data_IF_355419386424
#
_entry.id   IF_355419386424
#
_cell.length_a   1.000
_cell.length_b   1.000
_cell.length_c   1.000
_cell.angle_alpha   90.00
_cell.angle_beta   90.00
_cell.angle_gamma   90.00
#
_symmetry.space_group_name_H-M   'P 1'
#
loop_
_entity.id
_entity.type
_entity.pdbx_description
1 polymer ?
#
# COMPACT_ATOMS: atom_id res chain seq x y z
N UNK A 1 -42.74 -8.32 -9.09
CA UNK A 1 -42.40 -7.86 -8.15
C UNK A 1 -40.87 -7.02 -8.42
N UNK A 2 -40.57 -6.27 -7.73
CA UNK A 2 -39.41 -4.91 -8.13
C UNK A 2 -38.22 -5.51 -7.67
N UNK A 3 -37.60 -5.82 -9.39
CA UNK A 3 -36.15 -6.50 -9.27
C UNK A 3 -35.66 -5.02 -8.86
N UNK A 4 -34.46 -5.36 -7.83
CA UNK A 4 -33.48 -4.27 -7.31
C UNK A 4 -32.09 -4.09 -9.10
N UNK A 5 -32.42 -2.79 -9.57
CA UNK A 5 -31.29 -2.19 -10.37
C UNK A 5 -30.00 -3.09 -10.18
N UNK A 6 -29.39 -2.98 -8.75
CA UNK A 6 -27.94 -3.55 -8.52
C UNK A 6 -28.68 -3.83 -7.43
N UNK A 7 -27.42 -4.60 -6.54
CA UNK A 7 -27.51 -5.55 -5.74
C UNK A 7 -25.93 -5.66 -5.13
N UNK A 8 -25.80 -6.24 -3.64
CA UNK A 8 -24.28 -6.33 -3.32
C UNK A 8 -23.40 -7.58 -4.27
N UNK A 9 -22.33 -6.63 -4.53
CA UNK A 9 -21.20 -7.39 -5.66
C UNK A 9 -21.05 -9.16 -4.97
N UNK A 10 -21.05 -10.19 -5.64
CA UNK A 10 -20.68 -11.56 -5.41
C UNK A 10 -19.67 -11.85 -6.30
N UNK A 11 -18.90 -11.22 -7.14
CA UNK A 11 -17.93 -12.18 -7.90
C UNK A 11 -17.14 -11.08 -8.93
N UNK A 12 -15.87 -10.98 -9.15
CA UNK A 12 -15.82 -10.06 -10.06
C UNK A 12 -15.94 -9.60 -11.46
N UNK A 13 -16.94 -10.17 -12.10
CA UNK A 13 -17.43 -10.04 -13.42
C UNK A 13 -18.53 -8.85 -12.75
N UNK A 14 -19.32 -9.03 -11.69
CA UNK A 14 -20.87 -8.05 -11.29
C UNK A 14 -20.09 -6.93 -10.98
N UNK A 15 -18.19 -7.19 -10.34
CA UNK A 15 -17.63 -5.89 -9.91
C UNK A 15 -17.12 -5.03 -11.18
N UNK A 16 -16.49 -6.09 -12.27
CA UNK A 16 -16.33 -4.97 -13.60
C UNK A 16 -17.10 -4.05 -14.14
N UNK A 17 -18.40 -4.95 -14.25
CA UNK A 17 -19.45 -3.83 -14.56
C UNK A 17 -20.06 -2.60 -14.29
N UNK A 18 -19.82 -3.06 -12.71
CA UNK A 18 -20.53 -1.88 -11.81
C UNK A 18 -19.24 -0.69 -11.85
N UNK A 19 -17.75 -0.73 -12.03
CA UNK A 19 -16.84 0.35 -12.22
C UNK A 19 -17.35 0.84 -13.97
N UNK A 20 -17.91 -0.45 -14.83
CA UNK A 20 -17.44 0.61 -15.91
C UNK A 20 -18.91 1.17 -16.36
N UNK A 21 -19.84 1.06 -15.67
CA UNK A 21 -21.13 1.34 -15.40
C UNK A 21 -21.32 2.68 -14.90
N UNK A 22 -19.91 2.92 -13.66
CA UNK A 22 -19.77 4.43 -12.92
C UNK A 22 -18.94 4.75 -13.32
N UNK A 23 -17.92 4.45 -14.26
CA UNK A 23 -17.25 5.37 -15.26
C UNK A 23 -18.44 6.65 -16.43
N UNK A 24 -19.05 5.46 -17.04
CA UNK A 24 -20.21 5.81 -17.84
C UNK A 24 -21.14 6.82 -17.30
N UNK A 25 -21.46 6.55 -16.03
CA UNK A 25 -22.19 7.31 -15.46
C UNK A 25 -21.34 8.94 -15.52
N UNK A 26 -20.12 8.95 -14.30
CA UNK A 26 -19.43 10.30 -13.89
C UNK A 26 -18.91 10.52 -15.50
N UNK A 27 -18.60 10.20 -16.95
CA UNK A 27 -18.38 10.89 -18.20
C UNK A 27 -19.37 11.49 -18.79
N UNK A 28 -20.67 11.00 -18.38
CA UNK A 28 -22.39 11.72 -18.87
C UNK A 28 -22.27 13.09 -17.84
N UNK A 29 -21.84 13.25 -16.34
CA UNK A 29 -22.09 13.96 -15.93
C UNK A 29 -23.18 14.68 -15.31
N UNK A 30 -23.97 14.13 -15.26
CA UNK A 30 -26.07 14.60 -15.41
C UNK A 30 -26.14 14.13 -13.76
N UNK A 31 -26.34 15.82 -13.03
CA UNK A 31 -26.87 15.89 -11.94
C UNK A 31 -27.89 14.60 -11.70
N UNK A 32 -28.51 14.20 -12.45
CA UNK A 32 -30.04 13.45 -11.92
C UNK A 32 -29.33 11.97 -11.51
N UNK A 33 -27.94 11.53 -12.13
CA UNK A 33 -27.31 10.70 -11.61
C UNK A 33 -26.74 10.16 -10.40
N UNK A 34 -27.17 11.09 -9.60
CA UNK A 34 -26.10 11.56 -7.86
C UNK A 34 -26.12 10.10 -7.02
N UNK A 35 -27.41 10.04 -7.04
CA UNK A 35 -27.82 8.54 -6.27
C UNK A 35 -27.07 7.32 -6.50
N UNK A 36 -27.45 7.10 -7.77
CA UNK A 36 -27.06 6.51 -8.38
C UNK A 36 -25.42 6.14 -8.59
N UNK A 37 -24.96 6.83 -9.08
CA UNK A 37 -23.06 7.32 -8.86
C UNK A 37 -22.53 7.25 -7.18
N UNK A 38 -23.24 7.39 -6.34
CA UNK A 38 -23.03 7.70 -4.57
C UNK A 38 -23.21 5.74 -4.34
N UNK A 39 -24.56 5.24 -4.98
CA UNK A 39 -24.94 3.42 -4.58
C UNK A 39 -23.62 2.70 -4.95
N UNK A 40 -23.38 3.04 -6.70
CA UNK A 40 -22.18 2.27 -7.23
C UNK A 40 -21.15 2.43 -6.51
N UNK A 41 -20.61 3.16 -6.47
CA UNK A 41 -19.29 3.74 -5.31
C UNK A 41 -19.40 3.04 -4.50
N UNK A 42 -20.34 3.00 -3.51
CA UNK A 42 -20.32 2.37 -1.99
C UNK A 42 -20.33 1.24 -2.11
N UNK A 43 -21.28 0.14 -3.44
CA UNK A 43 -20.64 -1.62 -3.44
C UNK A 43 -19.55 -1.53 -4.24
N UNK A 44 -18.94 -0.87 -5.09
CA UNK A 44 -17.98 -1.41 -4.87
C UNK A 44 -16.38 -0.56 -4.22
N UNK A 45 -16.46 0.15 -3.79
CA UNK A 45 -15.61 0.50 -2.42
C UNK A 45 -15.82 -0.59 -1.47
N UNK A 46 -16.99 -1.04 -0.56
CA UNK A 46 -17.30 -2.54 0.30
C UNK A 46 -16.82 -3.71 -0.60
N UNK A 47 -16.83 -4.29 -1.79
CA UNK A 47 -16.07 -5.08 -2.40
C UNK A 47 -14.70 -5.11 -2.62
N UNK A 48 -14.02 -3.81 -3.13
CA UNK A 48 -12.81 -3.81 -2.78
C UNK A 48 -12.21 -3.74 -1.26
N UNK A 49 -13.03 -3.39 -0.38
CA UNK A 49 -12.33 -3.76 0.92
C UNK A 49 -12.60 -4.93 1.64
N UNK A 50 -13.31 -5.79 1.03
CA UNK A 50 -13.68 -7.03 1.36
C UNK A 50 -12.88 -8.71 0.40
N UNK A 51 -12.78 -7.99 -0.51
CA UNK A 51 -11.65 -8.73 -1.93
C UNK A 51 -10.65 -8.27 -1.93
N UNK A 52 -9.63 -6.89 -1.07
CA UNK A 52 -8.30 -6.45 -0.93
C UNK A 52 -7.60 -7.63 -1.25
N UNK A 53 -6.50 -7.95 -2.28
CA UNK A 53 -5.49 -8.99 -2.29
C UNK A 53 -4.29 -8.39 -2.13
N UNK A 54 -4.35 -7.01 -1.27
CA UNK A 54 -3.17 -6.31 -0.67
C UNK A 54 -2.54 -7.71 0.22
N UNK A 55 -3.10 -8.52 0.28
CA UNK A 55 -2.21 -9.54 1.55
C UNK A 55 -1.43 -10.50 0.64
N UNK A 56 -1.14 -10.36 -0.97
CA UNK A 56 -0.08 -11.42 -1.31
C UNK A 56 0.85 -10.34 -1.48
N UNK A 57 0.77 -9.17 -1.79
CA UNK A 57 2.40 -8.63 -1.59
C UNK A 57 2.68 -7.77 0.19
N UNK A 58 4.02 -7.79 -0.26
CA UNK A 58 4.88 -6.86 1.14
C UNK A 58 4.52 -5.64 0.89
N UNK A 59 4.10 -4.52 1.85
CA UNK A 59 4.43 -2.93 1.74
C UNK A 59 5.56 -2.58 0.60
N UNK A 60 6.49 -2.86 0.62
CA UNK A 60 7.31 -2.72 -0.39
C UNK A 60 7.55 -3.16 -1.96
N UNK A 61 6.70 -4.26 -2.33
CA UNK A 61 6.42 -4.69 -3.27
C UNK A 61 5.29 -4.20 -3.71
N UNK A 62 4.18 -3.92 -2.84
CA UNK A 62 3.07 -2.68 -3.34
C UNK A 62 3.38 -1.17 -3.50
N UNK A 63 4.77 -0.98 -2.77
CA UNK A 63 4.49 0.49 -3.18
C UNK A 63 5.42 0.81 -5.04
N UNK A 64 6.42 -0.27 -4.84
CA UNK A 64 7.26 -0.89 -6.64
C UNK A 64 5.73 -0.70 -7.42
N UNK A 65 5.13 -1.86 -7.14
CA UNK A 65 3.67 -1.79 -8.28
C UNK A 65 3.35 -0.63 -8.06
N UNK A 66 2.45 0.30 -7.30
CA UNK A 66 2.37 1.83 -7.59
C UNK A 66 2.96 2.65 -8.11
N UNK A 67 4.31 2.69 -7.58
CA UNK A 67 5.44 3.18 -8.36
C UNK A 67 5.49 2.75 -10.17
N UNK A 68 5.02 2.01 -10.48
CA UNK A 68 4.93 0.87 -11.64
C UNK A 68 4.16 1.49 -12.53
N UNK A 69 2.97 1.63 -12.45
CA UNK A 69 1.49 1.91 -12.59
C UNK A 69 1.74 3.58 -13.01
N UNK A 70 1.97 4.48 -11.73
CA UNK A 70 2.03 5.83 -12.18
C UNK A 70 3.58 6.38 -13.06
N UNK A 71 4.19 5.50 -13.22
CA UNK A 71 5.67 5.93 -14.09
C UNK A 71 6.39 6.47 -12.98
N UNK A 72 6.46 6.37 -12.06
CA UNK A 72 7.72 7.18 -10.68
C UNK A 72 8.86 6.76 -10.72
N UNK A 73 9.66 7.47 -10.57
CA UNK A 73 11.07 7.22 -10.06
C UNK A 73 11.56 6.95 -8.66
N UNK A 74 12.67 6.51 -8.15
CA UNK A 74 13.07 6.75 -7.05
C UNK A 74 13.15 7.90 -6.59
N UNK A 75 13.62 9.21 -7.29
CA UNK A 75 13.58 10.78 -7.65
C UNK A 75 12.51 11.00 -6.81
N UNK A 76 11.76 11.05 -7.32
CA UNK A 76 10.12 11.58 -7.13
C UNK A 76 9.47 10.89 -6.33
N UNK A 77 9.93 9.78 -5.94
CA UNK A 77 9.16 9.24 -4.62
C UNK A 77 9.84 10.17 -3.36
N UNK A 78 11.30 10.40 -3.84
CA UNK A 78 11.88 11.11 -2.80
C UNK A 78 11.44 12.66 -2.21
N UNK A 79 11.10 13.25 -3.25
CA UNK A 79 10.31 14.26 -2.92
C UNK A 79 8.95 14.17 -2.85
N UNK A 80 8.02 13.54 -2.41
CA UNK A 80 6.67 12.80 -2.59
C UNK A 80 6.75 12.98 -0.51
N UNK A 81 8.20 12.00 -0.46
CA UNK A 81 8.36 11.41 0.85
C UNK A 81 8.56 12.55 1.93
N UNK A 82 9.48 13.87 1.04
CA UNK A 82 10.29 14.35 1.28
C UNK A 82 11.34 13.87 2.19
N UNK A 83 11.87 12.89 1.70
CA UNK A 83 13.10 12.31 2.42
C UNK A 83 14.34 12.42 1.23
N UNK A 84 15.36 11.67 1.70
CA UNK A 84 16.74 12.02 0.87
C UNK A 84 17.01 10.12 0.11
N UNK A 85 17.28 10.68 -1.11
CA UNK A 85 17.50 9.89 -2.25
C UNK A 85 18.03 8.37 -1.59
N UNK A 86 18.86 8.06 -0.69
CA UNK A 86 19.10 7.28 -0.20
C UNK A 86 18.29 6.69 1.20
N UNK A 87 17.83 7.25 1.70
CA UNK A 87 16.74 7.05 2.66
C UNK A 87 15.44 5.50 1.70
N UNK A 88 15.21 6.57 0.66
CA UNK A 88 14.02 5.50 -0.33
C UNK A 88 14.75 4.54 -1.01
N UNK A 89 16.22 4.88 -1.31
CA UNK A 89 16.56 3.40 -2.13
C UNK A 89 16.86 2.21 -0.65
N UNK A 90 16.60 2.75 0.47
CA UNK A 90 17.11 1.93 2.11
C UNK A 90 15.80 1.05 1.80
N UNK A 91 14.61 2.33 1.60
CA UNK A 91 13.22 1.42 1.83
C UNK A 91 12.81 0.40 0.89
N UNK A 92 12.98 1.41 -0.33
CA UNK A 92 12.75 0.37 -1.65
C UNK A 92 13.11 -1.31 -1.50
N UNK A 93 14.64 -1.69 -0.87
CA UNK A 93 15.54 -2.76 -0.85
C UNK A 93 15.15 -3.49 0.65
N UNK A 94 14.19 -2.69 1.08
CA UNK A 94 13.66 -3.74 2.79
C UNK A 94 14.86 -3.26 3.81
N UNK A 95 15.85 -2.12 3.65
CA UNK A 95 16.97 -2.51 4.68
C UNK A 95 16.54 -1.50 5.72
N UNK A 96 15.28 -0.47 5.45
CA UNK A 96 15.01 0.35 6.45
C UNK A 96 13.50 0.18 6.07
N UNK A 97 12.79 -0.03 7.23
CA UNK A 97 10.75 0.04 7.86
C UNK A 97 10.47 1.44 6.92
N UNK A 98 9.25 1.54 6.84
CA UNK A 98 8.28 2.15 6.99
C UNK A 98 8.15 3.01 7.84
N UNK A 99 8.04 4.18 7.95
CA UNK A 99 8.13 5.35 9.07
C UNK A 99 6.06 5.46 9.14
N UNK A 100 5.65 5.99 10.09
CA UNK A 100 4.22 6.15 10.66
C UNK A 100 3.90 7.67 9.11
N UNK A 101 4.92 8.56 9.44
CA UNK A 101 4.77 9.51 8.46
C UNK A 101 4.97 9.14 7.20
N UNK A 102 5.67 8.53 6.11
CA UNK A 102 5.85 7.77 5.27
C UNK A 102 4.67 6.98 4.96
N UNK A 103 4.13 6.21 6.12
CA UNK A 103 2.90 5.17 5.53
C UNK A 103 1.75 6.65 5.42
N UNK A 104 1.76 7.69 5.90
CA UNK A 104 0.48 8.64 5.96
C UNK A 104 0.57 9.21 4.75
N UNK A 105 2.18 9.81 4.17
CA UNK A 105 2.21 10.17 3.02
C UNK A 105 2.01 9.18 1.41
N UNK A 106 2.12 8.33 1.82
CA UNK A 106 2.39 7.07 0.64
C UNK A 106 0.46 6.83 0.52
N UNK A 107 -0.25 6.59 1.65
CA UNK A 107 -1.71 6.70 1.56
C UNK A 107 -2.70 7.65 0.99
N UNK A 108 -1.84 9.10 1.72
CA UNK A 108 -2.35 10.30 1.04
C UNK A 108 -1.86 10.52 -0.86
N UNK A 109 -1.05 9.88 -1.14
CA UNK A 109 -0.65 10.18 -2.70
C UNK A 109 -1.37 9.20 -3.00
N UNK A 110 -1.10 8.25 -2.83
CA UNK A 110 -1.73 6.85 -3.95
C UNK A 110 -3.32 6.05 -3.43
N UNK A 111 -3.74 7.42 -3.05
CA UNK A 111 -5.18 7.25 -2.23
C UNK A 111 -5.52 5.94 -1.46
N UNK A 112 -4.61 4.92 -1.31
CA UNK A 112 -4.93 3.67 -0.76
C UNK A 112 -4.58 3.55 0.82
N UNK A 113 -5.64 2.67 1.56
CA UNK A 113 -5.52 2.50 3.22
C UNK A 113 -3.95 2.63 3.45
N UNK A 114 -3.70 3.14 5.08
CA UNK A 114 -2.82 2.76 5.28
C UNK A 114 -2.29 1.57 5.62
N UNK A 115 -3.68 0.90 6.08
CA UNK A 115 -2.96 -0.52 5.78
C UNK A 115 -2.81 -1.28 5.08
N UNK A 116 -2.90 -0.94 4.22
CA UNK A 116 -1.88 -1.89 3.08
C UNK A 116 -0.01 -1.39 3.11
N UNK A 117 0.44 -0.24 3.75
CA UNK A 117 1.69 0.09 4.22
C UNK A 117 1.53 -0.32 5.69
N UNK A 118 0.87 -0.89 6.55
CA UNK A 118 1.16 -0.48 8.25
C UNK A 118 1.49 -2.58 8.27
N UNK A 119 1.71 -3.24 7.26
CA UNK A 119 1.79 -4.66 7.33
C UNK A 119 3.24 -5.16 7.62
N UNK A 120 3.47 -6.19 8.81
CA UNK A 120 5.04 -6.74 8.87
C UNK A 120 5.66 -6.99 7.64
N UNK A 121 6.77 -7.03 7.59
CA UNK A 121 7.77 -7.82 6.31
C UNK A 121 8.84 -7.34 6.96
N UNK A 122 9.38 -8.89 6.45
CA UNK A 122 11.06 -8.87 6.93
C UNK A 122 12.23 -7.71 6.01
N UNK A 123 12.95 -7.30 6.87
CA UNK A 123 13.90 -5.88 6.42
C UNK A 123 15.29 -6.69 6.25
N UNK A 124 15.83 -6.39 4.97
CA UNK A 124 17.29 -6.75 4.73
C UNK A 124 18.16 -5.69 5.65
N UNK A 125 18.96 -7.09 6.57
CA UNK A 125 20.11 -6.47 6.58
C UNK A 125 21.41 -6.48 5.77
N UNK A 126 22.16 -5.40 5.70
CA UNK A 126 23.19 -5.17 4.76
C UNK A 126 24.06 -5.94 5.45
N UNK A 127 24.46 -6.08 6.76
CA UNK A 127 25.53 -6.71 7.41
C UNK A 127 25.48 -8.37 7.05
N UNK A 128 23.96 -8.68 7.13
CA UNK A 128 23.93 -9.86 7.24
C UNK A 128 23.72 -10.67 5.41
N UNK A 129 24.53 -9.61 4.96
CA UNK A 129 24.54 -10.15 3.18
C UNK A 129 25.62 -10.87 3.25
N UNK A 130 26.83 -10.22 3.90
CA UNK A 130 28.44 -10.76 4.10
C UNK A 130 28.63 -12.02 4.79
N UNK A 131 28.08 -12.07 5.96
CA UNK A 131 28.28 -13.88 6.55
C UNK A 131 26.89 -15.03 5.92
N UNK A 132 26.96 -15.49 5.61
CA UNK A 132 26.35 -16.74 5.30
C UNK A 132 25.01 -17.56 6.68
N UNK A 133 25.65 -16.98 7.97
CA UNK A 133 24.81 -17.25 9.07
C UNK A 133 24.76 -16.05 9.99
N UNK A 134 24.57 -15.15 9.30
CA UNK A 134 24.00 -13.77 10.19
C UNK A 134 23.11 -13.97 10.71
N UNK A 135 21.67 -14.27 10.25
CA UNK A 135 20.84 -14.51 11.10
C UNK A 135 20.54 -14.81 12.65
N UNK A 136 21.89 -15.61 13.07
CA UNK A 136 22.09 -15.90 13.90
C UNK A 136 22.89 -15.30 14.77
N UNK A 137 23.21 -13.96 14.49
CA UNK A 137 23.98 -13.24 14.99
C UNK A 137 23.30 -11.87 15.83
N UNK A 138 22.23 -11.77 16.40
CA UNK A 138 22.12 -10.85 17.86
C UNK A 138 22.83 -11.18 18.95
N UNK A 139 24.07 -10.47 18.60
CA UNK A 139 25.15 -10.21 20.34
C UNK A 139 24.14 -8.76 21.07
N UNK A 140 23.61 -9.35 21.92
CA UNK A 140 22.96 -8.57 23.24
C UNK A 140 24.35 -8.02 23.43
N UNK A 141 24.72 -6.81 23.45
CA UNK A 141 25.96 -6.16 23.82
C UNK A 141 25.88 -5.93 25.82
N UNK A 142 26.34 -6.91 26.62
CA UNK A 142 26.09 -6.91 27.90
C UNK A 142 27.30 -5.58 27.73
N UNK A 143 26.57 -3.83 28.33
CA UNK A 143 27.43 -3.45 28.97
C UNK A 143 26.94 -3.33 30.53
N UNK A 144 28.20 -4.40 30.68
CA UNK A 144 28.67 -4.58 32.41
C UNK A 144 29.80 -4.75 32.87
N UNK A 145 30.36 -3.50 33.53
CA UNK A 145 32.14 -3.10 34.39
C UNK A 145 33.12 -3.57 33.09
N UNK A 146 33.01 -1.59 33.09
CA UNK A 146 34.89 -1.29 33.34
C UNK A 146 34.96 -0.02 33.86
N UNK A 147 34.60 -0.20 35.23
CA UNK A 147 34.99 0.59 36.47
C UNK A 147 35.77 -0.59 37.56
N UNK A 148 36.37 -0.18 37.89
CA UNK A 148 37.25 -0.66 39.29
C UNK A 148 37.56 -1.89 39.40
N UNK A 149 39.20 -2.35 39.39
CA UNK A 149 40.45 -1.92 40.20
C UNK A 149 41.28 -1.23 38.97
#
# INVERSE_FOLDING_TARGET
MNTLKYTIIKNEEQYNEYCNTLEELLVKGDRTLTDEIELLTLLIEKWDSENSSFDELTPVELLKSLMEENNLKAVDLARILNLSKGTVSKILNCQKGLSKETIRRLSDHFKVNQEAFNRPYKLVNEINRHFRNASLMNTRKNMENRVAV
#
